data_IF_418523683627
#
_entry.id   IF_418523683627
#
_cell.length_a   1.000
_cell.length_b   1.000
_cell.length_c   1.000
_cell.angle_alpha   90.00
_cell.angle_beta   90.00
_cell.angle_gamma   90.00
#
_symmetry.space_group_name_H-M   'P 1'
#
loop_
_entity.id
_entity.type
_entity.pdbx_description
1 polymer ?
#
# COMPACT_ATOMS: atom_id res chain seq x y z
N UNK A 1 -32.71 2.10 28.63
CA UNK A 1 -31.55 1.76 29.05
C UNK A 1 -31.48 1.35 27.78
N UNK A 2 -30.42 2.49 26.49
CA UNK A 2 -29.92 2.04 25.40
C UNK A 2 -28.79 3.05 25.40
N UNK A 3 -27.62 1.94 26.00
CA UNK A 3 -26.27 2.70 25.91
C UNK A 3 -26.41 2.60 24.38
N UNK A 4 -26.35 3.73 24.00
CA UNK A 4 -25.65 4.66 22.86
C UNK A 4 -23.99 4.36 22.73
N UNK A 5 -23.51 3.46 21.84
CA UNK A 5 -22.39 2.78 21.85
C UNK A 5 -21.62 3.81 21.12
N UNK A 6 -21.80 4.88 21.62
CA UNK A 6 -20.45 5.63 21.06
C UNK A 6 -18.58 5.34 21.66
N UNK A 7 -18.68 4.68 20.58
CA UNK A 7 -17.16 4.20 20.15
C UNK A 7 -17.17 5.36 19.10
N UNK A 8 -15.74 6.33 19.08
CA UNK A 8 -15.10 7.56 18.39
C UNK A 8 -14.82 6.93 16.96
N UNK A 9 -15.12 7.47 16.14
CA UNK A 9 -14.89 6.56 14.67
C UNK A 9 -13.55 5.92 14.46
N UNK A 10 -12.51 7.25 15.22
CA UNK A 10 -11.20 6.45 15.17
C UNK A 10 -10.92 5.12 15.93
N UNK A 11 -11.75 4.94 16.75
CA UNK A 11 -11.82 3.19 18.00
C UNK A 11 -12.61 2.33 17.06
N UNK A 12 -13.74 3.06 16.06
CA UNK A 12 -14.01 1.62 15.62
C UNK A 12 -12.86 1.48 14.17
N UNK A 13 -12.54 2.28 13.68
CA UNK A 13 -11.89 2.16 12.58
C UNK A 13 -10.77 1.38 12.98
N UNK A 14 -9.93 2.11 13.65
CA UNK A 14 -8.99 1.05 14.45
C UNK A 14 -9.09 -0.88 15.15
N UNK A 15 -10.17 -1.30 15.70
CA UNK A 15 -11.03 -1.98 15.91
C UNK A 15 -10.81 -3.05 14.62
N UNK A 16 -11.46 -2.26 13.54
CA UNK A 16 -11.65 -3.17 12.42
C UNK A 16 -10.86 -3.47 11.83
N UNK A 17 -9.63 -2.23 11.38
CA UNK A 17 -8.38 -2.51 10.60
C UNK A 17 -7.89 -3.89 11.50
N UNK A 18 -7.75 -3.86 13.07
CA UNK A 18 -7.41 -4.76 13.45
C UNK A 18 -7.83 -6.23 13.40
N UNK A 19 -9.01 -6.20 13.05
CA UNK A 19 -9.71 -7.79 12.96
C UNK A 19 -9.12 -7.83 11.41
N UNK A 20 -9.53 -7.12 10.41
CA UNK A 20 -8.84 -7.07 8.93
C UNK A 20 -7.90 -7.56 8.99
N UNK A 21 -6.36 -7.08 9.32
CA UNK A 21 -5.33 -7.05 9.49
C UNK A 21 -4.76 -8.80 10.23
N UNK A 22 -5.78 -9.67 11.31
CA UNK A 22 -5.42 -10.54 11.59
C UNK A 22 -6.19 -11.71 10.80
N UNK A 23 -7.16 -11.20 10.33
CA UNK A 23 -7.63 -12.39 9.33
C UNK A 23 -7.15 -12.44 8.28
N UNK A 24 -6.57 -11.51 7.38
CA UNK A 24 -5.37 -11.45 6.54
C UNK A 24 -4.15 -12.67 6.98
N UNK A 25 -3.54 -12.04 8.49
CA UNK A 25 -1.98 -13.01 8.38
C UNK A 25 -2.71 -14.37 8.83
N UNK A 26 -4.25 -14.48 9.04
CA UNK A 26 -4.52 -15.84 9.19
C UNK A 26 -4.57 -16.44 8.07
N UNK A 27 -5.04 -15.97 6.77
CA UNK A 27 -5.10 -16.77 5.72
C UNK A 27 -3.11 -17.27 5.11
N UNK A 28 -2.59 -16.25 4.74
CA UNK A 28 -1.40 -16.25 4.68
C UNK A 28 -0.72 -17.61 5.89
N UNK A 29 -0.69 -16.98 7.21
CA UNK A 29 0.38 -17.75 7.62
C UNK A 29 0.06 -19.40 8.41
N UNK A 30 -1.32 -18.89 8.35
CA UNK A 30 -1.92 -20.44 9.35
C UNK A 30 -3.01 -21.61 7.99
N UNK A 31 -3.02 -20.83 6.77
CA UNK A 31 -3.74 -21.26 6.03
C UNK A 31 -2.81 -21.87 4.80
N UNK A 32 -1.79 -20.82 4.62
CA UNK A 32 -0.74 -20.93 3.55
C UNK A 32 -1.59 -20.72 2.04
N UNK A 33 -2.43 -19.53 2.43
CA UNK A 33 -3.71 -19.26 1.25
C UNK A 33 -3.75 -17.37 1.08
N UNK A 34 -3.14 -17.15 0.06
CA UNK A 34 -3.12 -16.14 -0.24
C UNK A 34 -4.75 -15.11 -0.44
N UNK A 35 -5.29 -14.44 -0.41
CA UNK A 35 -6.66 -13.27 -1.04
C UNK A 35 -6.51 -12.68 -1.83
N UNK A 36 -6.87 -13.18 -2.73
CA UNK A 36 -7.02 -12.58 -4.07
C UNK A 36 -8.72 -11.70 -4.90
N UNK A 37 -9.00 -11.68 -3.50
CA UNK A 37 -10.70 -10.82 -3.51
C UNK A 37 -10.04 -9.34 -3.34
N UNK A 38 -10.57 -8.47 -3.39
CA UNK A 38 -10.69 -7.20 -3.09
C UNK A 38 -10.67 -7.11 -1.90
N UNK A 39 -10.12 -6.51 -1.04
CA UNK A 39 -10.39 -6.92 0.59
C UNK A 39 -11.55 -5.21 1.50
N UNK A 40 -11.77 -5.72 2.00
CA UNK A 40 -12.96 -4.87 2.68
C UNK A 40 -12.35 -3.57 3.39
N UNK A 41 -13.09 -2.75 2.49
CA UNK A 41 -12.50 -0.93 2.95
C UNK A 41 -12.90 -0.56 4.35
N UNK A 42 -12.46 -0.83 5.63
CA UNK A 42 -12.82 -0.63 6.75
C UNK A 42 -13.28 0.93 7.07
N UNK A 43 -12.76 1.93 6.37
CA UNK A 43 -13.04 3.42 6.32
C UNK A 43 -14.68 3.68 5.49
N UNK A 44 -14.79 3.21 4.48
CA UNK A 44 -16.32 3.19 4.37
C UNK A 44 -16.99 2.69 5.59
N UNK A 45 -16.78 1.34 5.53
CA UNK A 45 -17.32 0.70 6.99
C UNK A 45 -18.21 1.75 8.01
N UNK A 46 -16.93 2.27 8.61
CA UNK A 46 -17.05 3.14 9.39
C UNK A 46 -17.79 4.36 9.10
N UNK A 47 -17.39 5.11 7.54
CA UNK A 47 -17.88 6.53 7.39
C UNK A 47 -19.35 6.24 7.15
N UNK A 48 -19.64 5.48 6.49
CA UNK A 48 -21.09 5.52 5.76
C UNK A 48 -21.97 4.45 6.09
N UNK A 49 -22.36 4.02 7.25
CA UNK A 49 -23.16 2.57 7.75
C UNK A 49 -23.95 2.35 7.23
N UNK A 50 -24.86 3.16 6.51
CA UNK A 50 -26.18 2.83 5.82
C UNK A 50 -26.12 3.37 4.24
N UNK A 51 -24.82 2.77 3.31
CA UNK A 51 -24.55 3.31 2.21
C UNK A 51 -24.31 1.66 1.60
N UNK A 52 -25.16 1.23 0.64
CA UNK A 52 -24.73 -0.29 0.14
C UNK A 52 -23.37 -0.23 -0.31
N UNK A 53 -22.66 0.41 -0.70
CA UNK A 53 -21.18 0.00 -1.07
C UNK A 53 -20.33 -0.52 0.38
N UNK A 54 -20.62 0.46 1.34
CA UNK A 54 -20.08 0.11 3.04
C UNK A 54 -20.96 -1.42 3.64
N UNK A 55 -22.32 -1.64 3.08
CA UNK A 55 -22.90 -2.84 3.61
C UNK A 55 -21.90 -4.19 2.50
N UNK A 56 -21.57 -4.01 1.18
CA UNK A 56 -20.84 -4.80 0.84
C UNK A 56 -19.68 -4.85 0.94
N UNK A 57 -19.13 -4.23 1.59
CA UNK A 57 -17.60 -3.97 2.40
C UNK A 57 -17.79 -4.61 4.10
N UNK A 58 -18.81 -4.69 4.81
CA UNK A 58 -19.20 -5.26 5.73
C UNK A 58 -19.22 -6.86 5.29
N UNK A 59 -20.49 -7.30 4.45
CA UNK A 59 -20.60 -8.26 3.98
C UNK A 59 -19.23 -9.31 3.66
N UNK A 60 -18.32 -8.39 3.21
CA UNK A 60 -17.22 -9.28 2.64
C UNK A 60 -16.07 -9.06 4.37
N UNK A 61 -16.43 -8.38 4.79
CA UNK A 61 -15.57 -8.40 6.05
C UNK A 61 -16.15 -10.43 7.14
N UNK A 62 -17.40 -10.32 6.67
CA UNK A 62 -18.20 -11.10 7.76
C UNK A 62 -18.03 -12.60 7.27
N UNK A 63 -17.74 -12.52 5.61
CA UNK A 63 -17.61 -13.79 4.46
C UNK A 63 -15.98 -14.34 4.88
N UNK A 64 -14.91 -13.18 5.05
CA UNK A 64 -13.81 -13.44 5.72
C UNK A 64 -13.34 -14.25 6.91
N UNK A 65 -14.36 -13.74 7.85
CA UNK A 65 -14.36 -14.11 9.19
C UNK A 65 -15.32 -15.39 9.45
N UNK A 66 -16.36 -15.42 8.71
CA UNK A 66 -16.94 -17.07 8.62
C UNK A 66 -15.62 -18.01 7.79
N UNK A 67 -15.33 -17.67 6.75
CA UNK A 67 -13.87 -18.71 5.71
C UNK A 67 -13.13 -18.97 6.93
N UNK A 68 -12.59 -18.10 7.75
CA UNK A 68 -11.71 -18.30 9.05
C UNK A 68 -12.15 -19.10 9.75
N UNK A 69 -13.49 -19.16 10.53
CA UNK A 69 -13.71 -19.89 11.06
C UNK A 69 -14.36 -21.36 10.53
N UNK A 70 -14.70 -21.36 9.34
CA UNK A 70 -14.49 -22.91 8.87
C UNK A 70 -13.48 -23.30 8.46
N UNK A 71 -12.14 -23.03 8.54
CA UNK A 71 -11.18 -23.38 7.76
C UNK A 71 -9.81 -23.44 9.10
N UNK A 72 -10.42 -23.06 10.07
CA UNK A 72 -9.46 -23.14 11.58
C UNK A 72 -9.84 -24.46 12.00
N UNK A 73 -8.40 -24.69 13.24
CA UNK A 73 -8.29 -26.20 13.93
C UNK A 73 -9.32 -26.58 14.93
N UNK A 74 -10.14 -25.49 15.34
CA UNK A 74 -11.24 -26.18 15.62
C UNK A 74 -12.64 -25.55 14.77
N UNK A 75 -12.53 -25.71 13.46
CA UNK A 75 -13.58 -25.93 12.24
C UNK A 75 -15.05 -26.83 12.95
N UNK A 76 -14.99 -28.05 13.31
CA UNK A 76 -16.04 -29.07 13.69
C UNK A 76 -16.92 -28.10 14.37
N UNK A 77 -16.74 -27.58 15.40
CA UNK A 77 -17.20 -26.71 16.33
C UNK A 77 -18.21 -25.93 15.46
N UNK A 78 -17.41 -24.91 15.28
CA UNK A 78 -18.16 -23.53 13.78
C UNK A 78 -19.41 -25.08 12.62
N UNK A 79 -19.03 -25.75 12.00
CA UNK A 79 -19.68 -26.42 11.65
C UNK A 79 -20.91 -27.19 12.03
N UNK A 80 -20.37 -27.73 13.37
CA UNK A 80 -21.55 -28.37 13.57
C UNK A 80 -22.65 -27.24 14.25
N UNK A 81 -22.57 -26.16 14.77
CA UNK A 81 -23.10 -25.26 14.98
C UNK A 81 -24.20 -24.55 13.70
N UNK A 82 -23.44 -24.91 12.34
CA UNK A 82 -24.32 -24.04 11.55
C UNK A 82 -25.29 -25.28 10.67
N UNK A 83 -24.81 -26.55 11.48
CA UNK A 83 -25.75 -27.99 10.98
C UNK A 83 -27.02 -27.88 11.76
N UNK A 84 -26.96 -27.07 12.61
CA UNK A 84 -28.35 -26.78 13.73
C UNK A 84 -28.94 -25.66 12.89
N UNK A 85 -28.86 -25.04 12.18
CA UNK A 85 -29.44 -23.66 11.64
C UNK A 85 -31.02 -24.30 10.52
N UNK A 86 -32.02 -23.80 10.55
CA UNK A 86 -32.65 -23.82 9.60
C UNK A 86 -32.19 -24.12 8.00
N UNK A 87 -32.33 -25.54 7.16
CA UNK A 87 -32.20 -25.89 5.92
C UNK A 87 -31.76 -24.67 5.07
N UNK A 88 -33.07 -23.72 4.67
CA UNK A 88 -32.72 -22.32 4.41
C UNK A 88 -31.74 -21.37 4.84
N UNK A 89 -31.32 -21.04 5.42
CA UNK A 89 -29.54 -20.52 6.08
C UNK A 89 -28.79 -21.70 6.09
N UNK A 90 -28.24 -22.60 6.27
CA UNK A 90 -27.67 -23.44 5.98
C UNK A 90 -27.44 -23.45 4.52
N UNK A 91 -28.08 -23.46 3.59
CA UNK A 91 -27.76 -23.72 2.07
C UNK A 91 -26.93 -22.08 1.85
N UNK A 92 -27.53 -21.34 2.52
CA UNK A 92 -26.72 -19.74 2.12
C UNK A 92 -26.06 -19.46 2.64
N UNK A 93 -25.16 -20.03 3.72
CA UNK A 93 -24.09 -19.93 4.73
C UNK A 93 -22.66 -21.02 4.19
N UNK A 94 -23.55 -22.31 3.37
CA UNK A 94 -22.57 -22.50 2.07
C UNK A 94 -22.11 -22.02 1.26
N UNK A 95 -23.22 -21.44 0.40
CA UNK A 95 -22.71 -20.89 -0.98
C UNK A 95 -21.95 -19.45 -0.46
N UNK A 96 -21.66 -19.08 0.84
CA UNK A 96 -20.31 -17.86 1.18
C UNK A 96 -19.53 -18.94 1.53
N UNK A 97 -19.54 -20.29 2.33
CA UNK A 97 -18.64 -20.61 2.25
C UNK A 97 -17.64 -20.97 1.01
N UNK A 98 -18.40 -21.51 0.43
CA UNK A 98 -17.94 -21.95 -1.31
C UNK A 98 -17.21 -20.53 -1.76
N UNK A 99 -17.76 -19.32 -1.73
CA UNK A 99 -17.01 -18.57 -2.18
C UNK A 99 -15.55 -17.97 -1.85
N UNK A 100 -15.41 -18.58 -0.34
CA UNK A 100 -14.15 -18.27 0.19
C UNK A 100 -12.92 -19.68 0.95
N UNK A 101 -13.60 -20.27 0.38
CA UNK A 101 -13.40 -21.93 1.13
C UNK A 101 -13.26 -22.62 -0.59
N UNK A 102 -12.00 -23.13 -1.24
CA UNK A 102 -11.77 -23.50 -2.19
C UNK A 102 -11.86 -23.13 -3.89
N UNK A 103 -11.93 -21.41 -3.88
CA UNK A 103 -12.37 -20.54 -4.45
C UNK A 103 -11.39 -20.52 -5.06
N UNK A 104 -11.00 -20.80 -6.55
CA UNK A 104 -9.30 -19.95 -7.29
C UNK A 104 -9.58 -18.75 -7.82
N UNK A 105 -10.86 -18.06 -7.57
CA UNK A 105 -11.34 -16.60 -7.81
C UNK A 105 -11.22 -15.64 -6.95
N UNK A 106 -11.19 -16.25 -5.90
CA UNK A 106 -10.90 -15.52 -4.75
C UNK A 106 -9.80 -15.60 -3.29
N UNK A 107 -9.25 -17.11 -3.94
CA UNK A 107 -8.44 -17.72 -2.60
C UNK A 107 -7.23 -18.22 -3.19
N UNK A 108 -5.83 -18.34 -3.37
CA UNK A 108 -4.84 -18.94 -4.06
C UNK A 108 -4.48 -19.97 -3.16
N UNK A 109 -3.86 -21.03 -3.14
CA UNK A 109 -3.18 -21.61 -2.15
C UNK A 109 -1.83 -21.55 -2.71
N UNK A 110 -0.66 -21.13 -1.81
CA UNK A 110 0.67 -20.60 -2.11
C UNK A 110 1.62 -22.06 -2.76
N UNK A 111 1.34 -23.16 -1.89
CA UNK A 111 2.15 -24.40 -1.94
C UNK A 111 1.71 -24.74 -3.87
N UNK A 112 0.50 -24.72 -4.20
CA UNK A 112 -0.04 -25.13 -5.49
C UNK A 112 0.93 -24.59 -6.56
N UNK A 113 1.35 -23.03 -6.21
CA UNK A 113 1.95 -22.24 -7.30
C UNK A 113 3.29 -22.83 -7.67
N UNK A 114 4.04 -23.60 -6.70
CA UNK A 114 5.02 -24.35 -7.39
C UNK A 114 4.76 -25.46 -8.12
N UNK A 115 4.25 -25.97 -8.41
CA UNK A 115 3.18 -27.20 -9.64
C UNK A 115 2.63 -26.68 -10.08
N UNK A 116 2.37 -25.68 -11.02
CA UNK A 116 1.66 -25.37 -11.82
C UNK A 116 2.29 -26.24 -13.62
N UNK A 117 3.43 -26.78 -13.32
CA UNK A 117 3.53 -27.50 -14.90
C UNK A 117 3.18 -28.96 -14.48
N UNK A 118 2.84 -29.85 -13.38
CA UNK A 118 1.88 -30.74 -12.92
C UNK A 118 0.53 -30.55 -13.10
N UNK A 119 -0.02 -29.63 -13.21
CA UNK A 119 -1.60 -29.26 -13.66
C UNK A 119 -2.07 -30.28 -14.84
N UNK A 120 -3.26 -30.61 -15.51
CA UNK A 120 -3.63 -30.55 -16.48
C UNK A 120 -4.03 -29.61 -17.38
N UNK A 121 -3.12 -29.45 -18.50
CA UNK A 121 -3.81 -28.46 -19.54
C UNK A 121 -5.00 -27.53 -19.51
N UNK A 122 -6.09 -28.17 -19.24
CA UNK A 122 -6.89 -27.14 -19.10
C UNK A 122 -7.33 -26.28 -17.54
N UNK A 123 -6.81 -26.74 -16.51
CA UNK A 123 -6.68 -26.51 -15.64
C UNK A 123 -6.13 -24.98 -14.93
N UNK A 124 -4.64 -25.36 -15.79
CA UNK A 124 -3.63 -24.12 -15.68
C UNK A 124 -3.71 -23.65 -17.10
N UNK A 125 -4.92 -23.45 -17.99
CA UNK A 125 -5.24 -22.46 -18.83
C UNK A 125 -6.05 -21.75 -18.27
N UNK A 126 -7.11 -22.32 -17.02
CA UNK A 126 -8.20 -22.04 -16.44
C UNK A 126 -7.37 -21.24 -15.47
N UNK A 127 -6.12 -21.08 -14.75
CA UNK A 127 -5.45 -20.51 -13.66
C UNK A 127 -5.05 -19.23 -14.57
N UNK A 128 -4.53 -19.74 -15.66
CA UNK A 128 -3.37 -18.63 -16.15
C UNK A 128 -5.03 -17.86 -16.63
N UNK A 129 -5.90 -17.72 -17.13
CA UNK A 129 -7.07 -16.62 -17.72
C UNK A 129 -7.85 -15.65 -15.96
N UNK A 130 -7.55 -16.68 -15.18
CA UNK A 130 -7.46 -16.02 -13.62
C UNK A 130 -6.43 -14.81 -13.24
N UNK A 131 -5.39 -15.11 -12.90
CA UNK A 131 -4.06 -14.38 -12.69
C UNK A 131 -4.40 -13.62 -13.86
N UNK A 132 -4.51 -13.30 -15.23
CA UNK A 132 -4.31 -12.00 -16.22
C UNK A 132 -5.58 -11.31 -15.10
N UNK A 133 -6.69 -12.15 -14.96
CA UNK A 133 -7.89 -11.26 -14.43
C UNK A 133 -8.09 -10.49 -13.37
N UNK A 134 -6.75 -11.07 -12.20
CA UNK A 134 -6.60 -10.71 -11.19
C UNK A 134 -5.40 -9.54 -11.19
N UNK A 135 -4.71 -9.68 -12.35
CA UNK A 135 -3.79 -8.50 -12.96
C UNK A 135 -4.21 -7.52 -12.99
N UNK A 136 -5.25 -7.32 -14.41
CA UNK A 136 -6.21 -6.08 -14.54
C UNK A 136 -6.66 -6.04 -13.43
N UNK A 137 -7.19 -6.21 -12.50
CA UNK A 137 -8.01 -6.18 -11.19
C UNK A 137 -7.05 -5.16 -10.59
N UNK A 138 -6.00 -5.66 -9.93
CA UNK A 138 -4.92 -5.35 -9.07
C UNK A 138 -4.40 -4.10 -9.79
N UNK A 139 -4.14 -3.74 -11.09
CA UNK A 139 -3.46 -2.70 -11.76
C UNK A 139 -4.32 -1.95 -11.74
N UNK A 140 -5.98 -1.40 -11.75
CA UNK A 140 -6.86 -0.57 -12.04
C UNK A 140 -6.65 -0.60 -10.04
N UNK A 141 -7.30 -0.81 -9.37
CA UNK A 141 -7.49 -0.48 -7.80
C UNK A 141 -6.39 0.10 -7.86
N UNK A 142 -4.94 -0.34 -8.05
CA UNK A 142 -3.76 0.28 -7.57
C UNK A 142 -3.49 1.85 -8.33
N UNK A 143 -4.26 1.87 -9.31
CA UNK A 143 -4.56 3.16 -9.96
C UNK A 143 -5.72 3.98 -9.27
N UNK A 144 -6.74 3.49 -8.75
CA UNK A 144 -7.57 4.08 -7.75
C UNK A 144 -7.14 4.56 -6.42
N UNK A 145 -6.50 3.77 -5.56
CA UNK A 145 -5.69 3.92 -4.04
C UNK A 145 -4.52 5.17 -4.51
N UNK A 146 -3.61 5.22 -5.40
CA UNK A 146 -2.80 6.25 -6.22
C UNK A 146 -3.58 7.87 -6.27
N UNK A 147 -4.68 7.30 -7.09
CA UNK A 147 -5.44 8.64 -7.26
C UNK A 147 -6.06 9.18 -6.03
N UNK A 148 -6.53 8.16 -5.32
CA UNK A 148 -7.15 8.67 -3.85
C UNK A 148 -6.32 9.06 -2.57
N UNK A 149 -5.05 8.94 -2.87
CA UNK A 149 -3.85 8.99 -2.12
C UNK A 149 -3.39 10.31 -2.19
N UNK A 150 -3.38 11.16 -3.42
CA UNK A 150 -3.07 12.36 -4.27
C UNK A 150 -4.56 13.04 -3.42
N UNK A 151 -5.55 12.46 -4.07
CA UNK A 151 -6.68 13.54 -3.30
C UNK A 151 -7.02 13.64 -1.81
N UNK A 152 -6.31 12.81 -1.12
CA UNK A 152 -6.26 12.78 0.49
C UNK A 152 -4.97 14.19 1.04
N UNK A 153 -3.96 13.83 -0.14
CA UNK A 153 -3.00 15.08 0.14
C UNK A 153 -3.66 16.60 -0.35
N UNK A 154 -3.86 16.28 -1.17
CA UNK A 154 -4.52 18.11 -1.20
C UNK A 154 -5.59 18.46 -0.28
N UNK A 155 -6.43 17.70 -0.07
CA UNK A 155 -7.35 18.01 1.11
C UNK A 155 -6.55 18.47 2.64
N UNK A 156 -5.06 17.31 2.71
CA UNK A 156 -4.45 17.84 4.01
C UNK A 156 -4.11 19.06 3.60
N UNK A 157 -3.35 19.31 2.59
CA UNK A 157 -3.02 20.82 2.29
C UNK A 157 -3.51 21.83 2.22
N UNK A 158 -5.11 21.38 1.81
CA UNK A 158 -6.27 22.48 2.13
C UNK A 158 -6.56 22.97 3.58
N UNK A 159 -6.97 22.25 4.52
CA UNK A 159 -7.03 21.64 5.91
C UNK A 159 -5.63 22.82 6.32
N UNK A 160 -4.65 22.52 6.02
CA UNK A 160 -3.53 23.33 6.67
C UNK A 160 -3.56 24.90 6.13
N UNK A 161 -3.48 25.23 4.63
CA UNK A 161 -3.49 26.06 4.43
C UNK A 161 -4.97 27.33 5.06
N UNK A 162 -6.04 26.43 5.20
CA UNK A 162 -7.29 27.06 6.24
C UNK A 162 -6.88 27.49 7.25
N UNK A 163 -5.91 26.62 7.87
CA UNK A 163 -5.51 26.70 9.82
C UNK A 163 -4.66 27.89 9.52
N UNK A 164 -3.71 28.34 8.90
CA UNK A 164 -2.76 28.99 8.88
C UNK A 164 -3.43 30.68 7.75
N UNK A 165 -4.54 30.50 7.66
CA UNK A 165 -5.27 32.09 6.75
C UNK A 165 -6.15 32.35 8.16
N UNK A 166 -6.58 30.96 8.69
CA UNK A 166 -7.58 32.01 10.04
C UNK A 166 -6.66 32.30 11.01
N UNK A 167 -5.17 32.25 11.43
CA UNK A 167 -4.58 33.00 12.33
C UNK A 167 -4.00 33.92 11.82
N UNK A 168 -4.24 34.48 10.52
CA UNK A 168 -3.38 35.68 9.85
C UNK A 168 -4.54 36.49 10.07
N UNK A 169 -5.89 36.68 9.95
CA UNK A 169 -7.17 37.37 10.50
C UNK A 169 -7.10 38.31 11.53
N UNK A 170 -6.75 37.73 12.74
CA UNK A 170 -6.91 38.12 14.10
C UNK A 170 -5.87 39.29 14.53
N UNK A 171 -5.33 39.63 13.76
CA UNK A 171 -4.31 40.63 13.94
C UNK A 171 -3.73 41.52 13.28
N UNK A 172 -4.93 43.19 13.16
CA UNK A 172 -4.75 44.17 12.61
C UNK A 172 -5.57 45.31 13.24
N UNK A 173 -4.52 46.06 13.73
CA UNK A 173 -5.18 47.12 14.69
C UNK A 173 -4.69 48.48 13.23
N UNK A 174 -5.23 49.69 13.37
CA UNK A 174 -5.02 50.68 12.28
C UNK A 174 -4.07 51.20 12.37
N UNK A 175 -3.13 51.73 11.38
CA UNK A 175 -1.95 52.00 11.20
C UNK A 175 -1.60 53.71 12.11
N UNK A 176 -0.69 53.84 12.88
CA UNK A 176 0.18 55.14 12.32
C UNK A 176 1.59 54.86 12.95
N UNK A 177 2.46 55.93 12.17
CA UNK A 177 4.23 55.28 12.27
C UNK A 177 5.17 55.91 13.03
N UNK A 178 6.20 55.72 13.27
CA UNK A 178 7.62 56.21 13.59
C UNK A 178 8.21 55.38 14.54
N UNK A 179 9.36 54.64 14.01
CA UNK A 179 10.60 55.18 14.35
C UNK A 179 11.64 54.33 15.64
N UNK A 180 12.59 53.63 15.26
CA UNK A 180 13.87 53.26 15.87
C UNK A 180 13.67 52.28 17.45
N UNK A 181 14.74 51.76 17.22
CA UNK A 181 15.81 51.72 17.67
C UNK A 181 15.24 50.28 19.20
N UNK A 182 16.27 49.31 18.65
CA UNK A 182 17.26 48.27 20.00
C UNK A 182 16.51 47.96 21.43
N UNK A 183 16.12 47.12 21.27
CA UNK A 183 16.17 46.37 23.07
C UNK A 183 16.47 44.98 22.83
N UNK A 184 18.04 45.37 23.62
CA UNK A 184 18.96 44.26 24.05
C UNK A 184 18.26 44.19 25.81
N UNK A 185 18.59 42.97 25.87
CA UNK A 185 18.77 42.66 27.61
C UNK A 185 18.17 43.02 28.59
N UNK A 186 16.90 41.89 29.08
CA UNK A 186 16.43 42.03 30.88
C UNK A 186 17.25 41.13 31.38
N UNK A 187 18.44 41.78 31.90
CA UNK A 187 18.77 41.36 33.39
C UNK A 187 17.91 41.33 34.32
N UNK A 188 18.03 40.39 34.86
CA UNK A 188 16.75 40.41 36.01
C UNK A 188 17.90 40.97 37.47
N UNK A 189 17.53 42.18 37.97
CA UNK A 189 17.52 42.47 38.77
C UNK A 189 16.50 42.39 39.81
N UNK A 190 17.14 42.06 41.12
CA UNK A 190 16.59 41.40 41.97
C UNK A 190 16.49 43.14 43.09
N UNK A 191 14.95 43.36 43.85
CA UNK A 191 14.63 44.79 44.20
C UNK A 191 13.56 44.12 45.07
N UNK A 192 14.01 43.94 46.89
CA UNK A 192 14.41 44.57 47.64
C UNK A 192 13.93 46.33 47.85
N UNK A 193 12.57 46.00 48.12
CA UNK A 193 12.15 47.19 48.81
C UNK A 193 11.02 46.95 49.42
N UNK A 194 11.31 46.33 51.07
CA UNK A 194 10.22 46.22 51.87
C UNK A 194 10.47 47.24 53.17
N UNK A 195 10.60 48.54 53.14
CA UNK A 195 10.19 49.29 53.68
C UNK A 195 9.77 50.53 54.22
N UNK A 196 9.41 50.97 55.00
CA UNK A 196 8.39 52.06 55.77
C UNK A 196 6.68 51.52 55.18
N UNK A 197 6.06 51.32 56.63
CA UNK A 197 5.06 52.46 57.09
C UNK A 197 4.45 51.38 58.60
N UNK A 198 4.81 51.17 59.58
CA UNK A 198 4.54 50.73 61.01
C UNK A 198 5.24 51.90 61.89
N UNK A 199 3.89 52.70 62.18
CA UNK A 199 3.68 53.51 63.03
C UNK A 199 3.04 54.66 63.44
N UNK A 200 2.07 54.80 63.77
CA UNK A 200 1.01 55.40 63.77
C UNK A 200 -0.47 55.19 64.67
N UNK A 201 -0.75 55.63 66.06
CA UNK A 201 -1.51 54.76 67.14
C UNK A 201 -3.38 55.16 66.70
N UNK A 202 -3.77 54.21 67.64
CA UNK A 202 -5.31 54.82 67.88
C UNK A 202 -6.10 55.25 67.33
N UNK A 203 -7.19 54.47 67.02
CA UNK A 203 -8.77 54.62 67.26
C UNK A 203 -8.96 52.90 67.27
N UNK A 204 -10.09 52.58 67.98
CA UNK A 204 -11.00 51.46 67.19
C UNK A 204 -11.87 51.61 66.85
N UNK A 205 -13.02 51.23 65.55
CA UNK A 205 -14.06 51.05 64.79
C UNK A 205 -13.62 51.65 63.29
N UNK A 206 -13.87 50.77 62.74
CA UNK A 206 -14.18 50.80 61.35
C UNK A 206 -12.88 49.75 60.26
N UNK A 207 -11.29 49.74 60.68
CA UNK A 207 -10.55 48.82 59.64
C UNK A 207 -10.99 47.34 59.69
N UNK A 208 -11.87 47.05 59.96
CA UNK A 208 -12.05 45.54 58.98
C UNK A 208 -11.76 45.76 57.66
N UNK A 209 -12.43 46.47 57.14
CA UNK A 209 -13.09 46.36 55.80
C UNK A 209 -11.14 46.48 54.71
N UNK A 210 -10.20 47.45 55.49
CA UNK A 210 -8.99 47.60 54.17
C UNK A 210 -8.46 46.54 54.66
N UNK A 211 -8.17 45.66 55.71
CA UNK A 211 -7.14 44.78 56.05
C UNK A 211 -8.34 43.56 55.22
N UNK A 212 -9.11 43.67 54.81
CA UNK A 212 -9.55 42.34 54.42
C UNK A 212 -9.66 42.99 52.53
N UNK A 213 -9.31 44.49 52.01
CA UNK A 213 -9.04 44.29 51.20
C UNK A 213 -8.06 44.49 50.26
N UNK A 214 -6.76 44.63 51.21
CA UNK A 214 -5.29 44.40 51.29
C UNK A 214 -5.24 42.71 50.81
N UNK A 215 -5.67 41.41 51.79
CA UNK A 215 -5.71 40.61 51.89
C UNK A 215 -6.46 39.63 50.98
N UNK A 216 -7.57 40.45 49.93
CA UNK A 216 -7.72 40.07 49.37
C UNK A 216 -6.74 40.28 47.88
N UNK A 217 -6.46 41.18 47.68
CA UNK A 217 -5.65 41.79 46.48
C UNK A 217 -4.34 40.71 46.68
N UNK A 218 -3.97 40.63 47.64
CA UNK A 218 -2.53 39.70 48.02
C UNK A 218 -2.84 38.60 47.47
N UNK A 219 -4.23 37.87 47.31
CA UNK A 219 -5.07 36.35 46.93
C UNK A 219 -4.70 36.60 45.60
N UNK A 220 -5.53 37.88 44.50
CA UNK A 220 -5.70 38.10 43.51
C UNK A 220 -3.99 38.00 42.88
N UNK A 221 -3.30 39.29 43.27
CA UNK A 221 -2.25 38.49 43.01
C UNK A 221 -1.11 37.67 43.23
N UNK A 222 -1.38 36.60 44.22
CA UNK A 222 -0.53 35.49 44.32
C UNK A 222 -1.42 34.63 43.10
N UNK A 223 -2.80 34.58 42.74
CA UNK A 223 -3.50 33.75 42.03
C UNK A 223 -2.90 34.10 40.88
N UNK A 224 -2.41 35.66 40.21
CA UNK A 224 -2.07 36.07 38.77
C UNK A 224 -0.78 35.39 38.58
N UNK A 225 -0.14 35.30 39.84
CA UNK A 225 1.47 35.33 39.49
C UNK A 225 1.26 33.93 39.62
N UNK A 226 0.02 32.90 40.02
CA UNK A 226 0.61 31.25 39.64
C UNK A 226 -0.01 31.36 37.85
N UNK A 227 -1.15 32.07 37.48
CA UNK A 227 -1.32 31.75 36.30
C UNK A 227 -0.40 31.71 35.51
N UNK A 228 0.19 33.36 35.42
CA UNK A 228 1.55 33.73 34.80
C UNK A 228 3.04 32.42 34.42
N UNK A 229 2.79 31.50 36.22
CA UNK A 229 3.73 30.09 36.17
C UNK A 229 3.05 29.36 35.35
N UNK A 230 2.18 28.85 35.33
CA UNK A 230 1.51 27.97 34.37
C UNK A 230 1.61 28.13 32.92
N UNK A 231 1.08 29.58 32.72
CA UNK A 231 1.62 29.67 31.34
C UNK A 231 2.83 29.60 30.39
N UNK A 232 3.78 30.12 31.31
CA UNK A 232 5.10 30.13 31.06
C UNK A 232 5.17 28.41 31.02
N UNK A 233 5.00 27.78 31.72
CA UNK A 233 5.08 26.22 31.46
C UNK A 233 4.52 25.30 30.47
N UNK A 234 3.42 25.50 30.17
CA UNK A 234 2.54 25.35 29.11
C UNK A 234 3.18 25.95 27.84
N UNK A 235 4.09 27.14 27.77
CA UNK A 235 4.56 27.58 26.73
C UNK A 235 6.00 26.54 26.40
N UNK A 236 7.01 26.46 27.94
CA UNK A 236 7.80 25.72 27.65
C UNK A 236 7.67 24.49 26.99
N UNK A 237 6.98 23.25 27.59
CA UNK A 237 6.41 22.17 26.91
C UNK A 237 5.56 22.03 25.12
N UNK A 238 5.01 23.12 25.31
CA UNK A 238 4.48 23.66 23.50
C UNK A 238 5.89 23.68 22.59
N UNK A 239 7.00 24.45 23.40
CA UNK A 239 8.19 24.43 22.38
C UNK A 239 8.95 23.34 22.38
N UNK A 240 9.05 22.47 23.16
CA UNK A 240 9.74 21.09 23.49
C UNK A 240 8.76 20.44 22.09
N UNK A 241 7.81 20.67 22.45
CA UNK A 241 7.22 19.26 20.96
C UNK A 241 7.15 20.24 19.89
N UNK A 242 7.47 21.49 19.56
CA UNK A 242 7.29 22.08 18.28
C UNK A 242 8.86 21.31 17.82
N UNK A 243 9.92 21.50 18.71
CA UNK A 243 10.91 21.09 18.56
C UNK A 243 11.15 19.91 17.60
N UNK A 244 10.28 18.62 18.44
CA UNK A 244 10.43 17.06 18.22
C UNK A 244 9.45 17.22 16.71
N UNK A 245 8.20 17.52 16.34
CA UNK A 245 7.76 18.06 15.41
C UNK A 245 8.59 18.30 14.30
N UNK A 246 9.41 19.44 14.64
CA UNK A 246 10.19 20.03 13.25
C UNK A 246 11.41 19.20 12.64
N UNK A 247 11.91 18.21 13.60
CA UNK A 247 12.93 16.91 13.66
C UNK A 247 11.92 15.69 12.82
N UNK A 248 11.19 15.34 13.27
CA UNK A 248 10.44 14.53 12.72
C UNK A 248 9.62 14.44 11.03
N UNK A 249 9.45 16.25 10.44
CA UNK A 249 9.47 17.03 9.55
C UNK A 249 10.81 16.65 8.65
N UNK A 250 11.83 17.10 9.46
CA UNK A 250 12.91 17.15 8.63
C UNK A 250 13.50 15.67 8.29
N UNK A 251 13.27 14.58 9.15
CA UNK A 251 13.51 13.15 8.84
C UNK A 251 12.89 12.98 7.85
N UNK A 252 11.21 12.81 7.96
CA UNK A 252 10.27 12.61 6.86
C UNK A 252 10.82 13.70 5.47
N UNK A 253 10.79 14.42 5.03
CA UNK A 253 11.50 15.27 4.17
C UNK A 253 12.85 14.61 3.38
N UNK A 254 13.84 14.02 3.92
CA UNK A 254 14.87 13.15 4.05
C UNK A 254 14.15 11.61 3.41
N UNK A 255 13.74 11.44 3.92
CA UNK A 255 13.12 9.77 3.64
C UNK A 255 12.41 9.90 2.36
N UNK A 256 11.51 10.71 1.73
CA UNK A 256 11.46 11.41 1.16
C UNK A 256 11.81 11.33 -0.22
N UNK A 257 13.13 12.56 -0.31
CA UNK A 257 14.05 12.68 -0.98
C UNK A 257 14.61 11.70 -1.55
N UNK A 258 14.89 10.43 -0.44
CA UNK A 258 15.25 9.18 -0.88
C UNK A 258 14.90 8.69 -2.18
N UNK A 259 13.01 7.96 -1.28
CA UNK A 259 12.58 7.84 -2.07
C UNK A 259 12.21 7.85 -3.66
N UNK A 260 12.24 9.60 -3.67
CA UNK A 260 12.36 10.08 -4.95
C UNK A 260 13.71 9.96 -5.95
N UNK A 261 14.59 9.90 -5.02
CA UNK A 261 15.86 9.70 -6.28
C UNK A 261 15.51 7.76 -6.25
N UNK A 262 15.40 7.32 -5.56
CA UNK A 262 15.42 5.54 -5.94
C UNK A 262 14.39 5.70 -6.95
N UNK A 263 13.46 6.28 -7.14
CA UNK A 263 12.20 6.14 -8.02
C UNK A 263 13.00 6.26 -9.16
N UNK A 264 13.56 7.67 -9.42
CA UNK A 264 14.11 7.81 -10.71
C UNK A 264 15.54 6.73 -11.49
N UNK A 265 15.84 6.62 -10.44
CA UNK A 265 17.10 5.38 -10.98
C UNK A 265 16.28 4.26 -11.52
N UNK A 266 15.19 3.35 -10.77
CA UNK A 266 14.47 2.48 -11.18
C UNK A 266 13.62 2.63 -12.44
N UNK A 267 13.22 4.35 -12.86
CA UNK A 267 12.96 4.42 -14.04
C UNK A 267 14.03 4.70 -14.95
N UNK A 268 14.99 4.93 -14.91
CA UNK A 268 16.35 4.88 -15.90
C UNK A 268 16.45 3.50 -16.13
N UNK A 269 16.54 2.36 -14.82
CA UNK A 269 16.78 1.17 -15.26
C UNK A 269 15.94 0.49 -15.79
N UNK A 270 14.47 0.86 -15.62
CA UNK A 270 13.17 0.10 -16.32
C UNK A 270 13.32 0.38 -17.99
N UNK A 271 14.07 1.61 -18.53
CA UNK A 271 14.14 2.90 -19.92
C UNK A 271 15.75 1.69 -20.77
N UNK A 272 16.32 1.57 -19.61
CA UNK A 272 17.45 0.43 -20.25
C UNK A 272 17.29 -1.08 -20.47
N UNK A 273 16.58 -1.53 -19.55
CA UNK A 273 15.71 -2.88 -19.57
C UNK A 273 15.02 -3.24 -21.15
N UNK A 274 14.33 -1.82 -21.18
CA UNK A 274 13.74 -1.56 -22.62
C UNK A 274 14.44 -2.40 -23.54
N UNK A 275 15.35 -1.35 -23.66
CA UNK A 275 16.14 -0.94 -24.85
C UNK A 275 17.26 -2.79 -24.86
N UNK A 276 17.53 -3.59 -23.66
CA UNK A 276 17.63 -4.30 -24.16
C UNK A 276 16.77 -5.60 -24.45
N UNK A 277 15.59 -5.68 -24.39
CA UNK A 277 14.20 -6.69 -24.74
C UNK A 277 14.26 -5.49 -26.25
N UNK A 278 14.73 -4.91 -26.64
CA UNK A 278 14.52 -4.48 -28.22
C UNK A 278 15.46 -5.49 -28.96
N UNK A 279 16.67 -5.44 -27.93
CA UNK A 279 17.85 -5.82 -28.62
C UNK A 279 17.99 -7.39 -28.62
N UNK A 280 17.13 -8.33 -27.96
CA UNK A 280 16.84 -9.48 -28.34
C UNK A 280 16.23 -9.59 -28.94
N UNK A 281 15.12 -8.94 -29.24
CA UNK A 281 13.95 -9.38 -30.41
C UNK A 281 14.40 -9.16 -31.48
N UNK A 282 15.60 -8.58 -31.85
CA UNK A 282 16.28 -7.72 -33.14
C UNK A 282 17.03 -9.15 -33.35
N UNK A 283 17.78 -9.66 -32.09
CA UNK A 283 18.72 -10.98 -32.70
C UNK A 283 17.69 -12.46 -32.50
N UNK A 284 16.63 -12.24 -32.18
CA UNK A 284 15.74 -13.71 -32.33
C UNK A 284 15.18 -13.87 -33.70
N UNK A 285 14.81 -12.63 -34.43
CA UNK A 285 14.36 -12.14 -35.51
C UNK A 285 15.97 -12.90 -36.90
N UNK A 286 16.86 -12.45 -36.30
CA UNK A 286 17.94 -12.79 -36.89
C UNK A 286 18.22 -14.25 -36.11
N UNK A 287 18.28 -14.66 -35.52
CA UNK A 287 18.17 -16.37 -35.71
C UNK A 287 17.38 -16.88 -36.42
N UNK A 288 15.77 -16.79 -36.53
CA UNK A 288 15.04 -17.14 -37.48
C UNK A 288 15.32 -17.23 -38.64
N UNK A 289 16.12 -16.43 -39.15
CA UNK A 289 16.62 -16.07 -40.02
C UNK A 289 17.77 -17.14 -40.71
N UNK A 290 18.61 -16.95 -39.95
CA UNK A 290 19.50 -18.30 -39.77
C UNK A 290 19.19 -19.81 -39.99
N UNK A 291 18.37 -20.19 -39.40
CA UNK A 291 17.73 -21.29 -39.21
C UNK A 291 16.83 -21.41 -40.08
N UNK A 292 16.18 -21.05 -40.88
CA UNK A 292 15.72 -21.27 -42.67
C UNK A 292 16.54 -20.89 -43.92
N UNK A 293 17.98 -20.68 -43.73
CA UNK A 293 19.02 -20.28 -44.52
C UNK A 293 19.58 -21.77 -44.35
N UNK A 294 19.98 -21.95 -43.21
CA UNK A 294 20.88 -23.66 -42.90
C UNK A 294 19.42 -25.14 -43.52
N UNK A 295 18.18 -24.37 -43.38
CA UNK A 295 17.34 -25.55 -43.68
C UNK A 295 17.71 -25.71 -45.26
N UNK A 296 17.80 -24.56 -46.08
CA UNK A 296 18.17 -24.70 -46.99
C UNK A 296 19.41 -25.11 -47.48
N UNK A 297 20.15 -24.44 -47.23
CA UNK A 297 21.71 -25.26 -47.18
C UNK A 297 21.36 -26.97 -47.26
N UNK A 298 20.63 -27.15 -46.55
CA UNK A 298 20.52 -28.96 -45.85
C UNK A 298 19.49 -29.29 -47.15
N UNK A 299 18.78 -28.50 -47.68
CA UNK A 299 18.07 -29.29 -48.70
C UNK A 299 19.02 -28.96 -50.07
N UNK A 300 19.64 -28.19 -50.54
CA UNK A 300 20.76 -28.47 -51.01
C UNK A 300 21.64 -29.13 -51.41
N UNK A 301 22.26 -29.28 -50.15
CA UNK A 301 23.32 -30.95 -49.73
C UNK A 301 22.47 -31.81 -49.94
N UNK A 302 21.55 -32.29 -49.55
CA UNK A 302 20.39 -33.35 -49.96
C UNK A 302 20.48 -33.81 -51.55
N UNK A 303 20.28 -32.48 -52.25
CA UNK A 303 19.81 -32.36 -53.98
C UNK A 303 21.46 -32.88 -54.53
N UNK A 304 22.59 -32.41 -54.16
CA UNK A 304 23.76 -32.33 -54.27
C UNK A 304 24.02 -34.27 -54.24
N UNK A 305 23.79 -34.64 -53.31
CA UNK A 305 24.12 -35.91 -53.33
C UNK A 305 23.03 -37.41 -53.66
N UNK A 306 21.92 -36.40 -54.05
CA UNK A 306 20.87 -37.43 -55.18
C UNK A 306 21.58 -37.13 -56.73
N UNK A 307 22.02 -35.70 -57.08
CA UNK A 307 22.70 -36.21 -58.28
C UNK A 307 24.05 -36.53 -58.59
N UNK A 308 24.99 -36.73 -57.13
CA UNK A 308 25.97 -37.29 -57.31
C UNK A 308 25.67 -39.17 -57.31
N UNK A 309 24.61 -39.64 -56.87
CA UNK A 309 24.28 -41.07 -57.18
C UNK A 309 23.71 -41.34 -58.62
N UNK A 310 22.83 -39.97 -58.81
CA UNK A 310 22.85 -40.64 -60.45
C UNK A 310 23.84 -40.46 -61.32
N UNK A 311 24.94 -39.85 -61.03
CA UNK A 311 25.98 -39.57 -61.87
C UNK A 311 26.66 -40.57 -61.81
N UNK A 312 27.06 -41.28 -60.72
CA UNK A 312 27.52 -42.31 -60.43
C UNK A 312 26.65 -43.62 -60.94
N UNK A 313 25.22 -43.65 -60.99
CA UNK A 313 24.61 -44.73 -61.90
C UNK A 313 24.52 -44.80 -63.11
N UNK A 314 25.18 -43.56 -63.97
CA UNK A 314 25.41 -43.20 -65.11
C UNK A 314 26.40 -43.67 -65.84
N UNK A 315 27.59 -43.49 -64.98
CA UNK A 315 29.01 -44.17 -65.40
C UNK A 315 28.72 -45.70 -65.24
N UNK A 316 28.68 -46.17 -64.45
CA UNK A 316 28.08 -47.64 -63.98
C UNK A 316 27.43 -48.33 -65.68
N UNK A 317 26.29 -47.82 -65.66
CA UNK A 317 25.64 -48.11 -66.60
C UNK A 317 26.17 -47.81 -68.25
N UNK A 318 27.07 -46.84 -68.48
CA UNK A 318 27.93 -46.56 -69.37
C UNK A 318 29.33 -47.69 -69.59
N UNK A 319 29.77 -47.87 -68.45
CA UNK A 319 30.74 -48.92 -68.70
C UNK A 319 30.01 -50.34 -69.22
N UNK A 320 28.33 -50.78 -68.32
CA UNK A 320 27.93 -52.15 -68.51
C UNK A 320 27.66 -52.01 -69.90
N UNK A 321 27.22 -51.23 -70.72
CA UNK A 321 26.90 -51.40 -72.34
C UNK A 321 28.06 -51.10 -73.10
N UNK A 322 29.08 -50.33 -72.64
CA UNK A 322 30.55 -50.40 -73.74
C UNK A 322 30.79 -52.29 -73.32
N UNK A 323 31.04 -52.64 -72.01
CA UNK A 323 30.86 -54.37 -72.38
C UNK A 323 30.36 -55.34 -72.92
N UNK A 324 28.80 -54.73 -72.96
CA UNK A 324 28.34 -55.92 -73.65
C UNK A 324 28.44 -55.13 -75.33
N UNK A 325 28.36 -54.35 -75.96
CA UNK A 325 29.05 -53.64 -77.01
C UNK A 325 30.40 -54.44 -77.32
N UNK A 326 31.21 -54.35 -76.73
CA UNK A 326 32.59 -55.18 -77.02
C UNK A 326 32.18 -56.72 -77.38
N UNK A 327 31.07 -57.48 -76.01
CA UNK A 327 31.00 -58.62 -76.66
C UNK A 327 30.19 -58.95 -77.07
N UNK A 328 29.27 -58.21 -77.58
CA UNK A 328 28.91 -58.34 -79.29
C UNK A 328 29.31 -58.37 -80.14
N UNK A 329 30.31 -57.75 -80.19
CA UNK A 329 31.30 -57.84 -81.39
C UNK A 329 32.03 -59.10 -81.41
N UNK A 330 32.46 -59.11 -80.11
CA UNK A 330 33.34 -60.63 -80.32
C UNK A 330 32.60 -62.28 -80.57
N UNK A 331 31.42 -61.72 -80.87
CA UNK A 331 29.99 -63.42 -81.10
C UNK A 331 29.83 -63.12 -82.45
N UNK A 332 30.32 -61.56 -83.11
CA UNK A 332 29.78 -61.28 -84.25
C UNK A 332 30.65 -61.55 -85.83
N UNK A 333 31.82 -61.43 -85.20
CA UNK A 333 33.46 -62.09 -85.58
C UNK A 333 33.98 -63.24 -85.57
#
# INVERSE_FOLDING_TARGET
MICENRHTFSSRLKNLSEILFRVISFYEQNLGQLLVLRLPDVVNICKNVEDECALDDLRLMLLLILGSAVQCEQKEHFIERIKRLDLSIQHEIVDCIQQIADNPASVWITSEWSELNSLPVDEASRMYVLLVQHCDRLVKERHELLQRTVDLLLELEAIKQCNENCFSHTSSPPSSPTSSGVSSLISLSKSAMLHSLCDAASSPVSNTNFVEQKSHLMVELAELKSKVRRLHHELEEKNELVVELKEILEQNKEASNKLRHENLELIQEARSAKAYRDEVDVLTERVRKVDRLESEVQRYRDRMNELDYYKSRVEELREDNRILSETKTMLED
#
